data_IF_606103693441
#
_entry.id   IF_606103693441
#
_cell.length_a   1.000
_cell.length_b   1.000
_cell.length_c   1.000
_cell.angle_alpha   90.00
_cell.angle_beta   90.00
_cell.angle_gamma   90.00
#
_symmetry.space_group_name_H-M   'P 1'
#
loop_
_entity.id
_entity.type
_entity.pdbx_description
1 polymer ?
#
# COMPACT_ATOMS: atom_id res chain seq x y z
N UNK A 1 -28.63 27.43 43.86
CA UNK A 1 -29.36 25.97 43.35
C UNK A 1 -28.00 26.18 42.01
N UNK A 2 -27.69 25.39 41.86
CA UNK A 2 -26.86 24.90 40.68
C UNK A 2 -27.63 24.16 39.71
N UNK A 3 -27.06 23.32 38.38
CA UNK A 3 -25.28 23.26 38.14
C UNK A 3 -25.46 23.97 36.20
N UNK A 4 -24.30 23.86 36.17
CA UNK A 4 -24.32 24.43 34.77
C UNK A 4 -24.35 23.10 34.21
N UNK A 5 -25.32 22.45 33.02
CA UNK A 5 -25.63 21.56 32.10
C UNK A 5 -24.27 21.14 31.39
N UNK A 6 -23.70 19.71 31.46
CA UNK A 6 -22.97 18.96 30.73
C UNK A 6 -22.00 19.85 29.09
N UNK A 7 -20.86 20.01 29.58
CA UNK A 7 -19.80 19.77 28.57
C UNK A 7 -19.61 18.08 28.24
N UNK A 8 -20.35 17.55 27.26
CA UNK A 8 -20.47 16.52 26.76
C UNK A 8 -19.61 16.45 25.82
N UNK A 9 -18.09 16.06 26.23
CA UNK A 9 -17.31 15.72 24.50
C UNK A 9 -17.18 14.40 25.05
N UNK A 10 -17.49 13.63 23.84
CA UNK A 10 -17.48 12.16 23.06
C UNK A 10 -15.72 11.92 23.34
N UNK A 11 -15.47 11.88 24.35
CA UNK A 11 -13.98 11.26 24.11
C UNK A 11 -14.57 9.84 23.49
N UNK A 12 -14.73 9.78 22.46
CA UNK A 12 -14.35 8.20 21.64
C UNK A 12 -13.11 7.56 21.17
N UNK A 13 -12.46 7.64 22.52
CA UNK A 13 -11.35 6.18 22.64
C UNK A 13 -11.76 5.56 21.78
N UNK A 14 -11.90 5.36 20.39
CA UNK A 14 -12.21 3.40 19.98
C UNK A 14 -10.81 3.14 20.33
N UNK A 15 -11.51 2.01 20.85
CA UNK A 15 -10.04 0.82 21.53
C UNK A 15 -9.41 -0.25 20.43
N UNK A 16 -9.91 -0.28 19.31
CA UNK A 16 -10.02 -1.41 17.99
C UNK A 16 -9.48 -0.78 17.40
N UNK A 17 -9.09 -0.02 16.58
CA UNK A 17 -8.58 0.70 14.95
C UNK A 17 -6.99 0.28 14.67
N UNK A 18 -6.66 -0.79 15.15
CA UNK A 18 -5.12 -1.56 14.95
C UNK A 18 -5.57 -2.56 14.34
N UNK A 19 -6.20 -3.63 14.30
CA UNK A 19 -6.95 -4.70 13.73
C UNK A 19 -6.94 -4.46 12.57
N UNK A 20 -8.23 -4.00 12.15
CA UNK A 20 -8.91 -3.16 11.18
C UNK A 20 -8.09 -2.85 9.57
N UNK A 21 -6.91 -2.20 10.67
CA UNK A 21 -6.13 -1.41 9.62
C UNK A 21 -5.09 -1.90 8.41
N UNK A 22 -5.18 -3.12 8.53
CA UNK A 22 -3.78 -4.45 8.25
C UNK A 22 -4.21 -5.03 7.38
N UNK A 23 -5.85 -5.33 6.46
CA UNK A 23 -6.28 -6.29 6.20
C UNK A 23 -5.71 -6.63 4.69
N UNK A 24 -5.18 -5.68 4.04
CA UNK A 24 -4.59 -5.37 2.63
C UNK A 24 -3.32 -6.14 3.08
N UNK A 25 -2.80 -6.47 3.84
CA UNK A 25 -1.24 -7.78 3.98
C UNK A 25 -1.90 -8.73 3.58
N UNK A 26 -2.87 -9.14 4.16
CA UNK A 26 -3.65 -10.61 4.08
C UNK A 26 -4.11 -11.10 2.93
N UNK A 27 -4.69 -9.88 1.98
CA UNK A 27 -4.78 -9.46 0.52
C UNK A 27 -3.76 -9.96 -0.22
N UNK A 28 -2.60 -9.32 0.09
CA UNK A 28 -1.34 -9.03 -0.61
C UNK A 28 -0.62 -10.53 -0.70
N UNK A 29 -0.56 -11.49 0.44
CA UNK A 29 0.01 -12.41 0.86
C UNK A 29 -0.90 -13.39 0.03
N UNK A 30 -2.17 -13.47 0.08
CA UNK A 30 -3.02 -14.08 -0.96
C UNK A 30 -3.03 -14.00 -2.40
N UNK A 31 -2.98 -12.71 -2.99
CA UNK A 31 -2.60 -12.39 -4.35
C UNK A 31 -1.32 -13.46 -5.07
N UNK A 32 0.09 -12.95 -3.71
CA UNK A 32 0.86 -13.60 -4.04
C UNK A 32 1.18 -15.48 -4.21
N UNK A 33 0.39 -16.20 -3.06
CA UNK A 33 0.03 -17.30 -3.66
C UNK A 33 -0.68 -17.64 -4.52
N UNK A 34 -1.44 -17.08 -5.05
CA UNK A 34 -2.77 -17.27 -6.22
C UNK A 34 -1.78 -16.73 -7.47
N UNK A 35 -0.89 -15.98 -7.45
CA UNK A 35 0.06 -15.84 -8.52
C UNK A 35 0.95 -17.23 -8.68
N UNK A 36 1.53 -17.78 -7.58
CA UNK A 36 2.42 -18.88 -8.04
C UNK A 36 1.62 -20.16 -8.39
N UNK A 37 0.35 -20.34 -7.28
CA UNK A 37 -0.40 -21.36 -8.21
C UNK A 37 -1.50 -21.21 -9.38
N UNK A 38 -0.62 -19.95 -10.16
CA UNK A 38 -1.24 -19.46 -11.86
C UNK A 38 -2.77 -19.11 -11.34
N UNK A 39 -3.42 -19.32 -10.55
CA UNK A 39 -4.98 -18.89 -10.45
C UNK A 39 -4.85 -17.00 -10.76
N UNK A 40 -4.99 -17.21 -12.09
CA UNK A 40 -5.27 -15.54 -12.79
C UNK A 40 -6.50 -15.07 -12.40
N UNK A 41 -7.61 -16.00 -11.77
CA UNK A 41 -8.78 -15.32 -11.65
C UNK A 41 -8.98 -14.70 -10.48
N UNK A 42 -8.25 -15.45 -9.06
CA UNK A 42 -8.04 -15.14 -7.96
C UNK A 42 -7.17 -13.85 -7.57
N UNK A 43 -6.12 -13.81 -8.72
CA UNK A 43 -4.97 -13.11 -8.68
C UNK A 43 -5.77 -11.62 -9.19
N UNK A 44 -6.44 -11.34 -10.17
CA UNK A 44 -7.43 -10.04 -10.81
C UNK A 44 -7.95 -10.06 -9.66
N UNK A 45 -9.05 -10.83 -8.90
CA UNK A 45 -9.99 -10.20 -8.13
C UNK A 45 -9.67 -9.63 -6.95
N UNK A 46 -8.28 -10.31 -6.14
CA UNK A 46 -7.72 -9.61 -4.77
C UNK A 46 -7.15 -8.29 -5.46
N UNK A 47 -6.44 -8.38 -6.82
CA UNK A 47 -6.14 -6.90 -7.01
C UNK A 47 -6.55 -5.97 -7.32
N UNK A 48 -8.07 -6.34 -7.87
CA UNK A 48 -9.08 -5.42 -7.62
C UNK A 48 -9.22 -4.23 -6.17
N UNK A 49 -9.72 -5.48 -5.63
CA UNK A 49 -9.96 -5.12 -4.22
C UNK A 49 -9.15 -4.03 -3.49
N UNK A 50 -7.81 -4.39 -3.46
CA UNK A 50 -6.32 -3.50 -2.85
C UNK A 50 -5.86 -2.94 -4.21
N UNK A 51 -6.73 -2.57 -5.52
CA UNK A 51 -6.60 -1.33 -5.89
C UNK A 51 -7.98 -0.07 -5.17
N UNK A 52 -8.87 -0.35 -4.95
CA UNK A 52 -9.33 0.01 -4.44
C UNK A 52 -9.39 1.25 -2.63
N UNK A 53 -8.28 -0.35 -2.08
CA UNK A 53 -7.93 0.18 -1.04
C UNK A 53 -6.65 1.27 -0.83
N UNK A 54 -5.70 0.93 -2.01
CA UNK A 54 -4.44 1.42 -1.72
C UNK A 54 -4.59 2.07 -3.16
N UNK A 55 -5.41 3.25 -3.38
CA UNK A 55 -4.65 4.38 -4.55
C UNK A 55 -4.48 5.48 -4.81
N UNK A 56 -3.17 5.47 -3.64
CA UNK A 56 -2.22 6.53 -3.20
C UNK A 56 -1.19 6.01 -2.28
N UNK A 57 0.29 6.18 -2.97
CA UNK A 57 1.08 5.60 -2.37
C UNK A 57 1.93 6.68 -1.02
N UNK A 58 0.69 7.22 -0.67
CA UNK A 58 0.15 8.40 0.33
C UNK A 58 -0.22 7.74 2.12
N UNK A 59 0.40 8.32 3.28
CA UNK A 59 0.07 8.20 4.12
C UNK A 59 0.74 7.42 5.11
N UNK A 60 0.53 5.90 5.94
CA UNK A 60 1.14 5.52 7.07
C UNK A 60 2.73 4.94 6.09
N UNK A 61 4.26 4.66 6.89
CA UNK A 61 4.50 4.05 5.73
C UNK A 61 4.43 2.56 5.32
N UNK A 62 3.82 1.70 6.26
CA UNK A 62 3.34 0.62 5.86
C UNK A 62 2.15 0.46 4.96
N UNK A 63 1.29 1.37 4.93
CA UNK A 63 0.52 1.46 3.59
C UNK A 63 0.95 2.08 2.31
N UNK A 64 1.96 2.66 2.64
CA UNK A 64 3.04 3.28 1.46
C UNK A 64 3.89 1.81 0.46
N UNK A 65 4.36 1.02 1.35
CA UNK A 65 4.78 -0.45 1.17
C UNK A 65 3.57 -1.26 0.68
N UNK A 66 2.93 -1.10 1.15
CA UNK A 66 1.50 -2.36 0.90
C UNK A 66 1.29 -1.40 -0.89
N UNK A 67 0.99 -0.01 -0.93
CA UNK A 67 0.79 0.01 -2.37
C UNK A 67 1.90 -0.34 -3.32
N UNK A 68 2.93 0.34 -3.32
CA UNK A 68 4.46 -0.43 -4.18
C UNK A 68 4.01 -2.04 -4.25
N UNK A 69 4.00 -2.63 -3.21
CA UNK A 69 4.23 -4.23 -3.24
C UNK A 69 2.70 -4.20 -4.44
N UNK A 70 1.75 -3.98 -4.32
CA UNK A 70 0.07 -4.17 -4.83
C UNK A 70 0.60 -3.90 -6.31
N UNK A 71 1.46 -2.95 -6.89
CA UNK A 71 1.91 -2.66 -7.81
C UNK A 71 2.82 -3.34 -8.92
N UNK A 72 4.02 -3.81 -7.72
CA UNK A 72 4.45 -4.91 -7.97
C UNK A 72 3.98 -6.39 -8.65
N UNK A 73 2.89 -6.54 -7.58
CA UNK A 73 1.82 -8.14 -8.29
C UNK A 73 1.58 -7.97 -9.32
N UNK A 74 0.71 -6.88 -9.68
CA UNK A 74 -0.15 -6.18 -10.66
C UNK A 74 0.72 -6.16 -12.06
N UNK A 75 2.23 -5.84 -12.06
CA UNK A 75 3.34 -5.87 -12.85
C UNK A 75 3.34 -7.26 -13.38
N UNK A 76 3.97 -8.26 -12.25
CA UNK A 76 4.17 -9.61 -12.14
C UNK A 76 3.03 -10.40 -12.55
N UNK A 77 1.72 -9.99 -12.64
CA UNK A 77 0.22 -10.73 -12.84
C UNK A 77 0.14 -10.75 -14.99
N UNK A 78 0.69 -9.42 -14.83
CA UNK A 78 0.30 -8.94 -16.47
C UNK A 78 1.59 -9.76 -17.43
N UNK A 79 2.53 -10.15 -16.96
CA UNK A 79 3.47 -11.87 -17.60
C UNK A 79 4.87 -10.71 -17.37
N UNK A 80 5.81 -11.67 -17.86
CA UNK A 80 7.04 -10.86 -18.14
C UNK A 80 7.33 -9.24 -18.93
N UNK A 81 7.08 -8.38 -18.10
CA UNK A 81 7.44 -7.67 -18.76
C UNK A 81 8.68 -7.12 -19.63
N UNK A 82 8.28 -6.82 -20.99
CA UNK A 82 9.99 -6.60 -21.69
C UNK A 82 10.55 -5.46 -20.86
N UNK A 83 11.83 -5.78 -20.80
CA UNK A 83 12.78 -4.51 -20.27
C UNK A 83 12.15 -3.19 -20.71
N UNK A 84 11.64 -2.44 -19.87
CA UNK A 84 11.44 -1.50 -19.38
C UNK A 84 12.59 -0.11 -20.07
N UNK A 85 12.40 0.33 -20.96
CA UNK A 85 13.63 1.04 -21.79
C UNK A 85 13.48 2.49 -20.71
N UNK A 86 14.03 2.79 -19.59
CA UNK A 86 13.84 3.78 -18.86
C UNK A 86 14.60 5.33 -20.22
N UNK A 87 13.32 6.14 -19.69
CA UNK A 87 13.56 7.51 -20.36
C UNK A 87 14.33 7.89 -19.64
N UNK A 88 15.29 8.99 -20.80
CA UNK A 88 16.44 10.12 -19.87
C UNK A 88 16.25 10.71 -18.78
N UNK A 89 14.51 11.13 -18.47
CA UNK A 89 13.90 11.58 -17.63
C UNK A 89 13.80 10.57 -16.27
N UNK A 90 13.55 9.54 -16.27
CA UNK A 90 13.46 8.15 -15.59
C UNK A 90 15.02 8.40 -14.65
N UNK A 91 15.92 8.16 -15.88
CA UNK A 91 17.43 8.16 -15.15
C UNK A 91 18.07 9.26 -14.13
N UNK A 92 17.31 10.00 -14.82
CA UNK A 92 17.98 11.40 -13.87
C UNK A 92 17.02 11.10 -12.83
N UNK A 93 15.89 10.82 -12.53
CA UNK A 93 15.18 10.66 -11.56
C UNK A 93 15.40 10.06 -10.58
N UNK A 94 15.97 9.01 -10.60
CA UNK A 94 16.53 7.81 -9.89
C UNK A 94 17.86 8.35 -9.45
N UNK A 95 19.00 8.20 -10.18
CA UNK A 95 19.69 8.85 -9.74
C UNK A 95 19.86 10.51 -8.68
N UNK A 96 19.10 10.61 -8.81
CA UNK A 96 18.47 11.86 -7.66
C UNK A 96 17.92 10.75 -6.41
N UNK A 97 17.07 10.21 -6.65
CA UNK A 97 16.42 9.62 -5.62
C UNK A 97 17.73 8.64 -4.86
N UNK A 98 18.59 7.75 -5.44
CA UNK A 98 19.47 7.33 -5.17
C UNK A 98 20.48 8.28 -4.03
N UNK A 99 20.78 9.38 -4.57
CA UNK A 99 21.56 10.10 -3.96
C UNK A 99 20.80 10.92 -2.93
N UNK A 100 19.56 10.81 -2.61
CA UNK A 100 18.40 11.13 -1.45
C UNK A 100 18.87 10.41 -0.31
N UNK A 101 18.33 8.98 -0.74
CA UNK A 101 18.29 8.32 0.21
C UNK A 101 19.91 7.90 0.82
N UNK A 102 21.25 7.87 -0.07
CA UNK A 102 22.29 7.65 0.50
C UNK A 102 22.86 8.51 1.81
N UNK A 103 21.78 9.39 1.92
CA UNK A 103 21.82 10.84 2.91
C UNK A 103 21.38 10.23 4.08
N UNK A 104 20.39 9.73 4.14
CA UNK A 104 19.19 9.67 4.92
C UNK A 104 19.26 7.57 5.48
N UNK A 105 20.12 6.74 4.76
CA UNK A 105 19.92 5.04 5.44
C UNK A 105 21.69 5.19 4.81
N UNK A 106 22.14 5.19 6.13
CA UNK A 106 23.79 4.15 6.13
C UNK A 106 23.50 3.07 5.01
#
# INVERSE_FOLDING_TARGET
FGPFDLHHNPHQTNPNNNTYGFDFIDDLVKAAHSLESNDSHQVHLILARLNQRLRSPTGKPLQRAAYYFKEALTAAAAGPTRPTRLSSYEVVQTIRAYKAFSGISP
#
